data_IF_152016236086
#
_entry.id   IF_152016236086
#
_cell.length_a   1.000
_cell.length_b   1.000
_cell.length_c   1.000
_cell.angle_alpha   90.00
_cell.angle_beta   90.00
_cell.angle_gamma   90.00
#
_symmetry.space_group_name_H-M   'P 1'
#
loop_
_entity.id
_entity.type
_entity.pdbx_description
1 polymer ?
#
# COMPACT_ATOMS: atom_id res chain seq x y z
N UNK A 1 14.77 2.02 -7.97
CA UNK A 1 14.60 0.40 -7.12
C UNK A 1 13.08 0.85 -6.53
N UNK A 2 12.10 -0.05 -6.62
CA UNK A 2 10.83 0.25 -6.89
C UNK A 2 10.27 0.03 -8.24
N UNK A 3 8.83 -0.62 -8.16
CA UNK A 3 8.40 -0.34 -9.45
C UNK A 3 7.10 -0.14 -9.00
N UNK A 4 6.45 0.79 -8.23
CA UNK A 4 5.48 1.70 -8.03
C UNK A 4 5.13 3.13 -8.93
N UNK A 5 4.30 3.64 -8.63
CA UNK A 5 3.89 4.85 -8.91
C UNK A 5 5.12 5.96 -9.45
N UNK A 6 5.31 5.97 -8.76
CA UNK A 6 6.54 6.99 -7.80
C UNK A 6 7.50 6.73 -9.04
N UNK A 7 8.28 5.58 -9.64
CA UNK A 7 9.60 5.00 -10.36
C UNK A 7 9.16 5.36 -11.80
N UNK A 8 7.69 4.68 -11.79
CA UNK A 8 6.63 4.78 -13.30
C UNK A 8 7.02 6.40 -13.80
N UNK A 9 6.52 6.90 -12.89
CA UNK A 9 6.78 8.38 -13.40
C UNK A 9 7.87 8.86 -13.77
N UNK A 10 8.60 8.81 -12.82
CA UNK A 10 10.24 9.39 -12.52
C UNK A 10 10.52 8.79 -13.96
N UNK A 11 10.72 7.67 -14.57
CA UNK A 11 10.97 7.07 -15.51
C UNK A 11 10.89 7.94 -16.82
N UNK A 12 9.01 7.61 -16.56
CA UNK A 12 8.60 8.66 -18.12
C UNK A 12 9.06 9.78 -18.10
N UNK A 13 9.06 11.23 -16.58
CA UNK A 13 9.57 12.19 -16.73
C UNK A 13 10.94 12.36 -17.25
N UNK A 14 11.59 11.39 -16.93
CA UNK A 14 13.21 11.70 -17.28
C UNK A 14 13.51 11.51 -19.22
N UNK A 15 12.87 10.71 -19.79
CA UNK A 15 12.72 10.55 -21.02
C UNK A 15 12.04 11.17 -21.86
N UNK A 16 10.93 12.33 -21.20
CA UNK A 16 10.45 13.78 -21.61
C UNK A 16 11.24 14.73 -21.15
N UNK A 17 12.22 15.07 -19.99
CA UNK A 17 12.98 15.67 -20.19
C UNK A 17 14.84 15.56 -20.75
N UNK A 18 14.44 14.40 -22.00
CA UNK A 18 15.33 14.38 -23.11
C UNK A 18 16.74 13.25 -21.90
N UNK A 19 16.73 13.01 -20.99
CA UNK A 19 17.91 12.18 -20.56
C UNK A 19 18.16 10.86 -21.06
N UNK A 20 19.16 11.09 -22.01
CA UNK A 20 19.49 10.01 -22.77
C UNK A 20 20.28 8.89 -22.07
N UNK A 21 20.72 8.30 -20.82
CA UNK A 21 21.10 7.50 -19.97
C UNK A 21 20.36 6.66 -20.14
N UNK A 22 21.26 5.17 -19.70
CA UNK A 22 21.07 4.19 -19.31
C UNK A 22 19.60 4.26 -18.12
N UNK A 23 18.39 3.53 -18.19
CA UNK A 23 16.64 3.19 -16.83
C UNK A 23 16.55 2.28 -16.89
N UNK A 24 16.96 1.54 -15.77
CA UNK A 24 16.29 0.27 -15.39
C UNK A 24 15.54 0.37 -14.32
N UNK A 25 14.38 -0.10 -13.96
CA UNK A 25 13.31 -0.06 -13.12
C UNK A 25 13.23 -1.03 -12.48
N UNK A 26 13.34 -1.77 -10.81
CA UNK A 26 13.46 -2.91 -10.38
C UNK A 26 12.12 -2.69 -9.53
N UNK A 27 11.48 -4.10 -9.44
CA UNK A 27 10.48 -4.19 -9.15
C UNK A 27 10.08 -5.77 -8.30
N UNK A 28 9.95 -6.43 -7.24
CA UNK A 28 9.53 -7.06 -6.53
C UNK A 28 8.35 -8.02 -7.00
N UNK A 29 7.61 -6.73 -7.57
CA UNK A 29 6.57 -7.61 -8.05
C UNK A 29 6.37 -8.05 -9.31
N UNK A 30 5.96 -9.52 -9.93
CA UNK A 30 5.84 -9.67 -11.25
C UNK A 30 4.89 -8.76 -12.56
N UNK A 31 4.71 -7.56 -12.27
CA UNK A 31 4.16 -7.02 -12.61
C UNK A 31 4.61 -5.52 -12.78
N UNK A 32 4.17 -4.54 -14.46
CA UNK A 32 4.64 -3.42 -14.64
C UNK A 32 4.24 -2.14 -13.62
N UNK A 33 5.04 -1.29 -13.66
CA UNK A 33 3.90 -0.31 -13.08
C UNK A 33 2.65 0.00 -12.66
N UNK A 34 1.99 -0.26 -12.05
CA UNK A 34 0.56 0.07 -11.75
C UNK A 34 -0.12 1.03 -10.73
N UNK A 35 -1.13 1.82 -11.02
CA UNK A 35 -2.10 2.70 -10.53
C UNK A 35 -2.48 1.68 -9.29
N UNK A 36 -2.18 1.64 -7.98
CA UNK A 36 -2.92 1.19 -6.86
C UNK A 36 -4.44 1.78 -6.17
N UNK A 37 -4.50 3.06 -6.44
CA UNK A 37 -5.92 3.77 -5.88
C UNK A 37 -7.23 2.91 -6.46
N UNK A 38 -7.28 2.23 -7.78
CA UNK A 38 -8.38 1.21 -8.29
C UNK A 38 -8.44 -0.05 -7.23
N UNK A 39 -7.37 -0.70 -6.48
CA UNK A 39 -7.45 -1.69 -5.71
C UNK A 39 -8.74 -1.91 -5.23
N UNK A 40 -8.88 -0.65 -3.99
CA UNK A 40 -10.07 -0.95 -3.54
C UNK A 40 -11.41 -0.37 -3.56
N UNK A 41 -11.61 -0.35 -5.18
CA UNK A 41 -12.28 0.44 -5.52
C UNK A 41 -13.00 -0.58 -7.20
N UNK A 42 -13.11 -0.25 -8.44
CA UNK A 42 -12.95 -0.43 -9.59
C UNK A 42 -12.36 -1.88 -10.41
N UNK A 43 -11.07 -2.18 -9.53
CA UNK A 43 -10.55 -3.33 -9.62
C UNK A 43 -11.31 -4.65 -8.50
N UNK A 44 -11.50 -4.18 -7.28
CA UNK A 44 -11.85 -4.87 -6.53
C UNK A 44 -13.50 -5.37 -7.07
N UNK A 45 -14.15 -4.59 -7.13
CA UNK A 45 -15.51 -4.88 -7.86
C UNK A 45 -15.63 -5.68 -8.90
N UNK A 46 -14.25 -5.28 -9.87
CA UNK A 46 -14.65 -6.67 -10.84
C UNK A 46 -14.97 -5.66 -12.04
N UNK A 47 -14.90 -4.25 -12.01
CA UNK A 47 -15.21 -3.41 -13.29
C UNK A 47 -14.05 -2.95 -13.85
N UNK A 48 -12.98 -3.12 -13.30
CA UNK A 48 -11.60 -2.69 -14.61
C UNK A 48 -10.68 -3.80 -14.52
N UNK A 49 -10.71 -4.45 -15.29
CA UNK A 49 -9.20 -5.60 -15.70
C UNK A 49 -7.89 -5.16 -15.26
N UNK A 50 -6.76 -5.86 -15.15
CA UNK A 50 -6.01 -6.17 -14.42
C UNK A 50 -5.01 -4.68 -15.84
N UNK A 51 -4.72 -5.08 -16.68
CA UNK A 51 -4.28 -4.35 -18.19
C UNK A 51 -4.52 -3.00 -18.13
N UNK A 52 -5.88 -2.28 -17.20
CA UNK A 52 -6.10 -1.03 -17.44
C UNK A 52 -5.37 -0.05 -15.82
N UNK A 53 -5.32 -1.25 -15.22
CA UNK A 53 -4.39 -0.61 -13.89
C UNK A 53 -2.95 -0.05 -14.33
N UNK A 54 -2.13 -0.67 -15.32
CA UNK A 54 -1.02 -0.29 -15.90
C UNK A 54 -0.55 1.07 -15.94
N UNK A 55 0.03 1.50 -15.52
CA UNK A 55 0.97 3.35 -15.90
C UNK A 55 1.02 3.78 -17.01
N UNK A 56 1.68 2.58 -17.71
CA UNK A 56 1.75 2.67 -19.02
C UNK A 56 2.06 1.50 -19.96
N UNK A 57 1.24 0.67 -20.99
CA UNK A 57 1.70 -0.14 -21.73
C UNK A 57 3.60 -0.46 -21.75
N UNK A 58 3.59 -2.17 -21.81
CA UNK A 58 4.88 -2.70 -22.46
C UNK A 58 5.63 -1.86 -23.08
N UNK A 59 4.95 -1.66 -24.58
CA UNK A 59 5.55 -0.48 -25.47
C UNK A 59 5.60 0.79 -25.21
N UNK A 60 5.37 1.31 -24.14
CA UNK A 60 6.24 2.47 -23.89
C UNK A 60 7.42 2.07 -23.87
N UNK A 61 7.47 1.61 -22.43
CA UNK A 61 8.91 1.14 -22.10
C UNK A 61 9.92 1.07 -22.93
N UNK A 62 9.79 -0.17 -23.77
CA UNK A 62 10.34 -0.54 -25.06
C UNK A 62 10.74 0.43 -26.02
N UNK A 63 9.86 1.11 -25.93
CA UNK A 63 10.00 2.70 -27.36
C UNK A 63 10.45 3.65 -26.35
N UNK A 64 10.69 3.33 -25.12
CA UNK A 64 11.55 5.01 -24.39
C UNK A 64 13.40 4.14 -24.08
N UNK A 65 12.87 3.31 -24.53
CA UNK A 65 14.28 2.56 -23.78
C UNK A 65 14.70 2.70 -22.27
N UNK A 66 13.37 2.29 -21.98
CA UNK A 66 13.60 2.13 -20.38
C UNK A 66 13.28 0.36 -20.23
N UNK A 67 14.52 0.48 -19.32
CA UNK A 67 14.52 -1.61 -18.69
C UNK A 67 13.29 -1.44 -17.93
N UNK A 68 12.44 -2.72 -17.46
CA UNK A 68 11.76 -2.72 -16.03
C UNK A 68 12.25 -4.47 -15.71
N UNK A 69 12.76 -4.06 -14.96
CA UNK A 69 13.17 -5.85 -14.26
C UNK A 69 11.94 -6.12 -13.17
N UNK A 70 11.13 -7.16 -13.61
CA UNK A 70 9.71 -7.24 -12.46
C UNK A 70 10.34 -8.31 -11.84
N UNK A 71 9.60 -9.09 -11.06
CA UNK A 71 9.89 -10.32 -9.97
C UNK A 71 11.65 -10.30 -9.57
N UNK A 72 12.13 -8.67 -9.31
CA UNK A 72 13.52 -8.36 -8.71
C UNK A 72 13.91 -8.12 -7.95
N UNK A 73 14.76 -8.14 -6.84
CA UNK A 73 14.55 -7.15 -5.94
C UNK A 73 15.25 -6.96 -5.31
N UNK A 74 16.07 -5.72 -5.30
CA UNK A 74 17.22 -5.33 -4.67
C UNK A 74 17.20 -5.34 -2.88
N UNK A 75 18.23 -6.15 -2.69
CA UNK A 75 18.76 -6.64 -1.11
C UNK A 75 19.56 -5.41 -0.29
N UNK A 76 20.50 -5.19 -1.08
CA UNK A 76 21.16 -3.63 -0.34
C UNK A 76 21.67 -2.79 -1.59
N UNK A 77 22.28 -1.85 -0.67
CA UNK A 77 22.87 -0.43 -1.57
C UNK A 77 24.06 -0.26 -0.39
N UNK A 78 24.77 -0.07 -1.42
CA UNK A 78 26.25 0.76 -1.06
C UNK A 78 26.59 1.42 -1.80
N UNK A 79 26.48 3.00 -0.96
CA UNK A 79 26.88 4.25 -1.49
C UNK A 79 27.87 4.51 -1.83
N UNK A 80 29.49 3.57 -1.07
CA UNK A 80 30.49 3.86 -0.70
C UNK A 80 31.33 3.48 -2.46
N UNK A 81 30.27 2.45 -3.08
CA UNK A 81 30.87 1.48 -3.93
C UNK A 81 30.13 2.66 -5.62
N UNK A 82 28.71 2.75 -5.11
CA UNK A 82 27.59 3.43 -6.28
C UNK A 82 26.97 2.25 -6.62
N UNK A 83 27.05 1.10 -6.12
CA UNK A 83 26.20 -0.37 -6.32
C UNK A 83 25.23 -0.26 -5.48
N UNK A 84 24.02 -1.13 -6.30
CA UNK A 84 23.19 -1.87 -5.65
C UNK A 84 23.49 -3.47 -5.77
N UNK A 85 23.01 -4.49 -4.77
CA UNK A 85 22.74 -6.13 -4.78
C UNK A 85 21.26 -6.32 -5.14
N UNK A 86 21.51 -6.86 -6.64
CA UNK A 86 19.91 -7.75 -7.00
C UNK A 86 20.02 -9.39 -6.86
N UNK A 87 19.00 -9.91 -5.77
CA UNK A 87 18.93 -11.12 -5.49
C UNK A 87 19.72 -11.97 -4.78
N UNK A 88 20.75 -11.17 -4.18
CA UNK A 88 21.90 -11.24 -2.89
C UNK A 88 22.82 -11.94 -4.16
N UNK A 89 23.01 -11.87 -5.34
CA UNK A 89 23.49 -12.37 -6.43
C UNK A 89 24.38 -11.46 -7.40
N UNK A 90 23.92 -10.77 -7.68
CA UNK A 90 24.19 -8.83 -8.61
C UNK A 90 24.78 -8.05 -8.45
N UNK A 91 25.33 -6.99 -8.22
CA UNK A 91 26.20 -6.02 -7.85
C UNK A 91 26.05 -5.19 -8.92
N UNK A 92 25.09 -4.39 -9.20
CA UNK A 92 24.93 -3.76 -10.06
C UNK A 92 25.36 -1.85 -10.07
N UNK A 93 26.46 -0.77 -10.91
CA UNK A 93 26.58 0.28 -10.09
C UNK A 93 25.68 1.04 -10.84
N UNK A 94 25.48 2.35 -10.40
CA UNK A 94 24.58 3.45 -10.48
C UNK A 94 25.30 4.91 -10.61
N UNK A 95 25.33 5.62 -11.72
CA UNK A 95 25.46 7.01 -11.25
C UNK A 95 24.32 7.61 -10.46
N UNK A 96 23.25 7.38 -10.73
CA UNK A 96 22.05 8.12 -9.49
C UNK A 96 21.10 6.80 -9.54
N UNK A 97 20.92 6.96 -8.11
CA UNK A 97 20.12 5.76 -7.56
C UNK A 97 18.89 6.58 -6.92
N UNK A 98 17.43 5.78 -7.85
CA UNK A 98 15.82 6.31 -7.74
C UNK A 98 15.30 5.24 -5.83
N UNK A 99 15.18 5.89 -4.95
CA UNK A 99 14.54 4.93 -3.94
C UNK A 99 13.15 4.87 -4.17
N UNK A 100 12.58 4.20 -4.74
CA UNK A 100 11.14 3.92 -5.17
C UNK A 100 10.10 3.13 -4.10
N UNK A 101 10.50 2.89 -2.98
CA UNK A 101 9.79 1.40 -2.61
C UNK A 101 8.63 1.39 -1.87
N UNK A 102 7.90 2.83 -1.57
CA UNK A 102 6.82 2.69 -1.37
C UNK A 102 6.56 2.29 -0.25
N UNK A 103 5.73 1.25 0.46
CA UNK A 103 4.96 1.20 1.59
C UNK A 103 4.55 -0.21 1.74
N UNK A 104 4.47 -1.13 3.07
CA UNK A 104 3.78 -2.10 3.27
C UNK A 104 2.93 -1.98 3.96
N UNK A 105 1.75 -2.63 3.62
CA UNK A 105 0.63 -2.67 5.61
C UNK A 105 0.97 -3.34 6.35
N UNK A 106 0.41 -2.48 7.44
CA UNK A 106 0.52 -2.74 9.17
C UNK A 106 0.31 -3.64 9.03
N UNK A 107 0.86 -4.78 9.98
CA UNK A 107 0.29 -6.13 9.96
C UNK A 107 -0.01 -6.06 11.29
N UNK A 108 -1.55 -6.58 11.81
CA UNK A 108 -2.11 -6.45 13.26
C UNK A 108 -0.96 -8.18 13.92
N UNK A 109 -1.23 -7.66 15.06
CA UNK A 109 -0.40 -8.41 16.22
C UNK A 109 -1.48 -8.81 17.27
N UNK A 110 -2.15 -10.06 16.77
CA UNK A 110 -2.86 -10.66 18.14
C UNK A 110 -2.90 -11.88 17.55
N UNK A 111 -3.54 -12.65 18.73
CA UNK A 111 -3.67 -14.66 18.85
C UNK A 111 -4.82 -14.56 17.66
N UNK A 112 -4.36 -15.58 16.93
CA UNK A 112 -5.02 -16.14 15.46
C UNK A 112 -4.84 -15.15 14.69
N UNK A 113 -3.76 -13.99 14.10
CA UNK A 113 -3.54 -13.11 13.23
C UNK A 113 -3.14 -14.43 11.65
N UNK A 114 -2.43 -15.53 12.03
CA UNK A 114 -2.15 -16.35 10.95
C UNK A 114 -3.11 -17.16 10.19
N UNK A 115 -4.46 -16.80 10.75
CA UNK A 115 -5.53 -18.01 9.93
C UNK A 115 -5.94 -18.22 8.90
N UNK A 116 -5.97 -18.90 7.69
CA UNK A 116 -6.92 -17.89 6.74
C UNK A 116 -7.84 -17.42 6.47
N UNK A 117 -7.93 -16.80 5.70
CA UNK A 117 -9.22 -15.38 4.85
C UNK A 117 -9.14 -13.95 6.16
N UNK A 118 -8.02 -14.06 6.94
CA UNK A 118 -7.30 -12.71 7.10
C UNK A 118 -6.60 -12.22 6.01
N UNK A 119 -6.84 -11.15 5.48
CA UNK A 119 -6.36 -10.44 4.02
C UNK A 119 -5.76 -8.85 4.36
N UNK A 120 -4.85 -8.69 3.79
CA UNK A 120 -4.43 -6.89 3.76
C UNK A 120 -4.85 -6.77 2.62
N UNK A 121 -4.77 -4.93 1.85
CA UNK A 121 -5.00 -5.00 0.61
C UNK A 121 -3.70 -3.95 0.48
N UNK A 122 -2.91 -4.55 -0.51
CA UNK A 122 -1.96 -3.27 -0.68
C UNK A 122 -1.40 -3.33 -2.44
N UNK A 123 -1.57 -4.85 -2.87
CA UNK A 123 -1.28 -5.81 -3.87
C UNK A 123 -2.50 -5.72 -5.12
N UNK A 124 -2.29 -6.38 -6.23
CA UNK A 124 -3.18 -6.93 -7.14
C UNK A 124 -3.45 -8.73 -6.66
N UNK A 125 -2.21 -9.38 -5.75
CA UNK A 125 -2.42 -10.39 -5.19
C UNK A 125 -3.32 -10.60 -4.34
N UNK A 126 -3.07 -9.54 -3.47
CA UNK A 126 -4.01 -9.36 -2.42
C UNK A 126 -5.78 -9.10 -2.85
N UNK A 127 -5.78 -8.43 -3.77
CA UNK A 127 -6.90 -7.91 -4.53
C UNK A 127 -7.82 -9.39 -4.75
N UNK A 128 -7.08 -10.47 -5.67
CA UNK A 128 -7.62 -10.93 -5.93
C UNK A 128 -7.61 -12.28 -5.21
N UNK A 129 -7.01 -12.58 -4.02
CA UNK A 129 -7.65 -13.31 -3.08
C UNK A 129 -8.69 -13.25 -2.31
N UNK A 130 -8.94 -11.84 -1.72
CA UNK A 130 -9.97 -11.04 -1.21
C UNK A 130 -11.11 -10.99 -2.36
N UNK A 131 -11.34 -11.35 -3.74
CA UNK A 131 -11.80 -11.32 -4.71
C UNK A 131 -12.34 -12.94 -4.68
N UNK A 132 -11.80 -13.42 -4.41
CA UNK A 132 -12.35 -15.50 -4.03
C UNK A 132 -12.31 -15.15 -2.67
N UNK A 133 -12.77 -14.96 -1.49
CA UNK A 133 -13.31 -15.11 -0.50
C UNK A 133 -14.76 -13.91 -0.32
N UNK A 134 -15.00 -13.17 -1.49
CA UNK A 134 -16.23 -12.44 -1.50
C UNK A 134 -17.33 -12.89 -1.81
N UNK A 135 -18.22 -13.22 -1.23
CA UNK A 135 -19.98 -13.76 -1.96
C UNK A 135 -20.81 -13.43 -0.98
N UNK A 136 -21.92 -13.49 -1.86
CA UNK A 136 -23.42 -13.06 -1.15
C UNK A 136 -23.28 -13.84 0.27
N UNK A 137 -24.14 -13.04 1.59
CA UNK A 137 -24.72 -13.58 2.16
C UNK A 137 -23.43 -13.67 3.35
N UNK A 138 -22.31 -13.74 2.99
CA UNK A 138 -20.91 -13.70 3.95
C UNK A 138 -20.91 -12.44 4.73
N UNK A 139 -20.35 -12.96 6.08
CA UNK A 139 -19.93 -12.02 7.16
C UNK A 139 -18.80 -11.17 6.69
N UNK A 140 -18.53 -9.99 6.68
CA UNK A 140 -17.50 -9.70 6.35
C UNK A 140 -17.04 -8.64 7.48
N UNK A 141 -15.78 -8.53 7.79
CA UNK A 141 -15.40 -7.84 9.22
C UNK A 141 -14.39 -7.36 8.50
N UNK A 142 -14.18 -5.57 8.83
CA UNK A 142 -13.00 -4.94 8.15
C UNK A 142 -12.56 -4.07 9.91
N UNK A 143 -11.54 -4.55 9.98
CA UNK A 143 -10.84 -3.74 10.97
C UNK A 143 -9.66 -2.95 10.26
N UNK A 144 -10.21 -1.47 11.04
CA UNK A 144 -10.11 -0.19 10.83
C UNK A 144 -10.61 0.69 9.71
N UNK A 145 -11.29 2.08 10.75
CA UNK A 145 -12.57 2.97 9.53
C UNK A 145 -11.60 3.99 9.01
N UNK A 146 -10.49 3.73 8.40
CA UNK A 146 -9.77 4.52 7.33
C UNK A 146 -10.48 4.73 5.90
N UNK A 147 -9.93 5.25 4.92
CA UNK A 147 -10.19 5.14 3.66
C UNK A 147 -10.29 3.92 3.16
N UNK A 148 -9.17 3.28 2.72
CA UNK A 148 -9.44 1.95 2.47
C UNK A 148 -10.42 1.32 2.87
N UNK A 149 -10.23 1.00 4.57
CA UNK A 149 -11.93 0.25 5.08
C UNK A 149 -12.82 0.74 4.34
N UNK A 150 -13.07 1.77 4.29
CA UNK A 150 -14.46 2.42 3.84
C UNK A 150 -14.95 1.79 2.49
N UNK A 151 -13.83 2.00 1.83
CA UNK A 151 -13.95 1.83 0.13
C UNK A 151 -14.04 0.25 -0.05
N UNK A 152 -13.81 -0.51 0.31
CA UNK A 152 -13.87 -2.17 0.80
C UNK A 152 -15.41 -2.26 0.84
N UNK A 153 -15.27 -1.76 2.00
CA UNK A 153 -17.28 -1.95 2.99
C UNK A 153 -18.29 -1.29 1.90
N UNK A 154 -17.96 -0.63 1.23
CA UNK A 154 -18.83 -0.31 0.19
C UNK A 154 -19.09 -1.14 -0.81
N UNK A 155 -17.72 -1.66 -1.21
CA UNK A 155 -17.80 -2.76 -2.75
C UNK A 155 -18.28 -4.23 -2.28
N UNK A 156 -17.72 -4.41 -0.98
CA UNK A 156 -18.62 -6.01 -0.40
C UNK A 156 -19.99 -5.92 -0.17
N UNK A 157 -20.66 -4.44 0.69
CA UNK A 157 -22.40 -4.28 0.27
C UNK A 157 -22.57 -4.38 -0.87
N UNK A 158 -21.90 -3.91 -1.97
CA UNK A 158 -22.66 -4.32 -3.36
C UNK A 158 -22.56 -5.34 -3.59
N UNK A 159 -21.65 -5.80 -3.32
CA UNK A 159 -21.54 -7.92 -3.55
C UNK A 159 -22.17 -8.31 -3.14
N UNK A 160 -23.34 -7.61 -1.33
CA UNK A 160 -24.13 -8.67 -0.56
C UNK A 160 -23.52 -9.29 0.16
N UNK A 161 -22.54 -8.74 0.53
CA UNK A 161 -21.98 -8.85 1.97
C UNK A 161 -22.42 -8.48 2.90
N UNK A 162 -23.09 -9.01 4.29
CA UNK A 162 -23.02 -8.67 5.63
C UNK A 162 -21.50 -7.74 6.10
N UNK A 163 -21.50 -6.41 6.14
CA UNK A 163 -20.24 -5.82 6.31
C UNK A 163 -20.37 -5.37 7.90
N UNK A 164 -19.58 -5.45 8.49
CA UNK A 164 -19.07 -4.63 9.81
C UNK A 164 -17.52 -4.12 9.67
N UNK A 165 -17.59 -2.91 10.00
CA UNK A 165 -16.39 -2.01 9.75
C UNK A 165 -15.86 -1.78 11.45
N UNK A 166 -15.15 -2.48 12.62
CA UNK A 166 -14.56 -1.95 13.39
C UNK A 166 -12.98 -0.93 13.76
N UNK A 167 -13.43 -0.01 14.50
CA UNK A 167 -12.71 1.59 14.49
C UNK A 167 -12.20 1.37 16.28
N UNK A 168 -10.88 1.58 16.30
CA UNK A 168 -10.24 1.76 17.52
C UNK A 168 -10.88 3.17 18.14
N UNK A 169 -10.85 4.32 17.15
CA UNK A 169 -11.15 5.76 17.78
C UNK A 169 -12.66 6.13 17.82
N UNK A 170 -12.62 7.10 18.54
CA UNK A 170 -14.44 7.66 18.80
C UNK A 170 -14.70 7.59 16.65
N UNK A 171 -14.31 7.54 15.77
CA UNK A 171 -14.93 7.57 14.87
C UNK A 171 -14.35 7.56 13.58
N UNK A 172 -15.09 6.74 12.20
CA UNK A 172 -13.89 6.60 11.20
C UNK A 172 -13.17 7.74 10.66
N UNK A 173 -11.93 7.75 10.17
CA UNK A 173 -11.55 8.82 9.83
C UNK A 173 -10.72 9.68 10.29
N UNK A 174 -10.90 9.30 11.64
CA UNK A 174 -10.11 10.64 12.35
C UNK A 174 -9.21 10.93 12.42
N UNK A 175 -8.51 10.61 12.02
CA UNK A 175 -6.67 10.74 11.66
C UNK A 175 -6.46 11.81 10.07
N UNK A 176 -7.81 11.89 9.65
CA UNK A 176 -7.55 12.45 8.03
C UNK A 176 -8.67 13.79 8.20
N UNK A 177 -9.92 13.78 8.65
CA UNK A 177 -11.04 14.32 8.57
C UNK A 177 -11.78 14.92 9.68
N UNK A 178 -12.27 16.20 9.76
CA UNK A 178 -13.07 16.52 10.55
C UNK A 178 -14.22 15.76 11.30
N UNK A 179 -14.55 16.16 12.63
CA UNK A 179 -15.81 15.35 13.09
C UNK A 179 -17.10 15.55 11.81
N UNK A 180 -17.73 16.64 11.41
CA UNK A 180 -18.81 16.71 10.41
C UNK A 180 -18.49 15.71 9.30
N UNK A 181 -16.86 15.62 8.50
CA UNK A 181 -16.98 14.57 7.50
C UNK A 181 -16.80 12.85 8.14
N UNK A 182 -16.70 12.85 9.28
CA UNK A 182 -16.95 11.70 9.71
C UNK A 182 -18.33 11.33 9.86
N UNK A 183 -18.67 11.97 10.49
CA UNK A 183 -20.60 11.77 10.55
C UNK A 183 -21.26 11.40 9.20
N UNK A 184 -20.72 12.31 8.25
CA UNK A 184 -21.51 12.41 7.17
C UNK A 184 -20.85 10.97 6.56
N UNK A 185 -19.57 10.12 6.53
CA UNK A 185 -19.19 9.61 5.95
C UNK A 185 -19.59 7.85 6.43
N UNK A 186 -20.39 8.26 8.04
CA UNK A 186 -20.57 7.49 8.95
C UNK A 186 -21.94 6.91 8.72
N UNK A 187 -23.11 7.69 8.47
CA UNK A 187 -24.30 7.70 8.19
C UNK A 187 -24.63 7.01 6.52
N UNK A 188 -23.61 7.67 6.08
CA UNK A 188 -23.63 7.30 4.18
C UNK A 188 -23.33 6.15 4.03
N UNK A 189 -22.59 5.01 5.09
CA UNK A 189 -22.28 3.82 5.25
C UNK A 189 -23.33 2.92 5.54
N UNK A 190 -23.98 3.32 7.02
CA UNK A 190 -24.62 2.84 7.56
C UNK A 190 -26.06 2.92 7.11
N UNK A 191 -26.56 3.63 6.08
CA UNK A 191 -27.39 3.60 5.25
C UNK A 191 -27.37 2.63 4.19
N UNK A 192 -26.19 1.97 4.13
CA UNK A 192 -26.16 1.08 2.83
C UNK A 192 -26.33 0.02 3.65
N UNK A 193 -26.24 -0.26 4.96
CA UNK A 193 -26.33 -1.28 5.45
C UNK A 193 -25.02 -1.77 6.09
N UNK A 194 -23.80 -0.54 5.82
CA UNK A 194 -22.66 -1.10 6.58
C UNK A 194 -22.74 -0.89 8.27
N UNK A 195 -22.36 -1.59 8.75
CA UNK A 195 -22.46 -1.63 10.60
C UNK A 195 -21.03 -0.70 11.05
N UNK A 196 -21.02 -0.23 11.51
CA UNK A 196 -19.76 0.96 12.03
C UNK A 196 -19.48 0.54 13.50
N UNK A 197 -18.99 -0.10 14.17
CA UNK A 197 -18.38 -0.06 15.23
C UNK A 197 -17.23 0.64 16.33
N UNK A 198 -17.16 1.70 16.49
CA UNK A 198 -16.12 2.94 16.99
C UNK A 198 -15.53 2.10 18.69
N UNK A 199 -14.61 2.25 19.12
CA UNK A 199 -14.20 2.35 20.09
C UNK A 199 -14.10 0.82 20.49
N UNK A 200 -13.91 -0.05 19.41
CA UNK A 200 -13.70 -1.58 18.92
C UNK A 200 -12.55 -2.31 18.99
N UNK A 201 -12.03 -2.87 20.22
CA UNK A 201 -10.69 -3.04 19.55
C UNK A 201 -10.71 -4.24 19.69
N UNK A 202 -9.71 -5.08 18.21
CA UNK A 202 -9.41 -6.42 18.02
C UNK A 202 -8.44 -6.83 19.10
N UNK A 203 -8.60 -7.87 19.82
CA UNK A 203 -7.30 -8.60 20.28
C UNK A 203 -7.35 -9.90 20.09
N UNK A 204 -7.81 -10.65 18.87
CA UNK A 204 -8.24 -11.88 18.48
C UNK A 204 -8.74 -12.23 17.58
N UNK A 205 -8.45 -13.26 16.65
CA UNK A 205 -9.55 -13.84 15.62
C UNK A 205 -9.18 -15.58 15.97
N UNK A 206 -10.40 -16.08 16.17
CA UNK A 206 -11.09 -17.50 16.21
C UNK A 206 -11.47 -18.27 14.89
N UNK A 207 -10.80 -19.61 14.87
CA UNK A 207 -11.42 -20.53 13.87
C UNK A 207 -10.15 -21.63 14.34
N UNK A 208 -10.21 -22.48 13.33
CA UNK A 208 -9.72 -23.68 12.75
C UNK A 208 -8.38 -23.41 11.98
N UNK A 209 -8.52 -23.17 10.64
CA UNK A 209 -8.08 -23.02 9.65
C UNK A 209 -8.30 -21.75 9.36
N UNK A 210 -9.14 -21.57 9.14
CA UNK A 210 -9.96 -20.37 8.44
C UNK A 210 -10.54 -19.43 9.50
N UNK A 211 -10.42 -18.08 9.70
CA UNK A 211 -10.98 -17.06 10.62
C UNK A 211 -12.35 -17.43 10.61
N UNK A 212 -13.24 -17.87 11.54
CA UNK A 212 -14.85 -18.05 12.19
C UNK A 212 -15.36 -17.01 12.44
N UNK A 213 -14.43 -16.31 13.59
CA UNK A 213 -14.65 -15.37 14.46
C UNK A 213 -13.73 -13.67 14.76
N UNK A 214 -13.88 -12.60 14.92
CA UNK A 214 -12.87 -11.47 15.25
C UNK A 214 -13.67 -11.75 17.03
N UNK A 215 -11.93 -11.50 18.22
CA UNK A 215 -12.52 -11.39 19.34
C UNK A 215 -12.31 -9.67 19.30
N UNK A 216 -12.72 -8.93 20.20
CA UNK A 216 -12.70 -7.34 20.40
C UNK A 216 -12.67 -7.73 22.33
N UNK A 217 -12.02 -6.22 22.73
CA UNK A 217 -12.49 -6.09 24.02
C UNK A 217 -13.59 -6.30 24.96
N UNK A 218 -14.83 -6.10 24.19
CA UNK A 218 -16.22 -6.28 24.82
C UNK A 218 -16.74 -7.03 24.17
N UNK A 219 -16.77 -7.93 22.68
CA UNK A 219 -17.36 -7.90 21.87
C UNK A 219 -17.02 -9.34 20.86
N UNK A 220 -17.69 -10.37 20.07
CA UNK A 220 -17.11 -10.58 19.09
C UNK A 220 -18.20 -11.25 18.30
N UNK A 221 -17.42 -11.30 16.99
CA UNK A 221 -18.18 -11.21 15.83
C UNK A 221 -17.67 -12.12 15.17
N UNK A 222 -18.67 -13.06 14.36
CA UNK A 222 -18.52 -13.79 13.25
C UNK A 222 -18.31 -13.21 11.78
N UNK A 223 -17.33 -13.84 11.43
CA UNK A 223 -16.63 -13.70 10.09
C UNK A 223 -16.43 -14.48 9.31
N UNK A 224 -16.54 -14.74 7.91
CA UNK A 224 -15.97 -15.47 6.76
C UNK A 224 -15.11 -15.09 6.17
N UNK A 225 -14.68 -13.60 6.29
CA UNK A 225 -13.76 -13.21 5.76
C UNK A 225 -13.32 -12.18 6.96
N UNK A 226 -11.84 -11.48 6.63
CA UNK A 226 -11.31 -10.24 7.16
C UNK A 226 -10.20 -9.42 6.33
N UNK A 227 -10.37 -8.38 6.45
CA UNK A 227 -9.78 -6.94 5.89
C UNK A 227 -9.13 -6.42 6.62
N UNK A 228 -7.73 -6.39 6.93
CA UNK A 228 -7.21 -5.49 7.67
C UNK A 228 -6.57 -4.18 7.24
N UNK A 229 -7.33 -3.08 7.61
CA UNK A 229 -6.46 -1.79 7.11
C UNK A 229 -6.06 -1.18 8.42
N UNK A 230 -5.48 -1.09 9.10
CA UNK A 230 -4.29 -0.53 10.16
C UNK A 230 -3.73 0.75 10.37
N UNK A 231 -3.04 1.04 8.26
CA UNK A 231 -1.85 1.76 8.41
C UNK A 231 -0.87 1.06 7.55
N UNK A 232 -0.16 2.08 7.00
CA UNK A 232 0.75 1.57 6.36
C UNK A 232 1.98 1.39 6.82
N UNK A 233 3.80 1.13 6.71
CA UNK A 233 4.78 1.20 7.45
C UNK A 233 5.68 1.78 6.01
N UNK A 234 6.30 2.75 6.30
CA UNK A 234 7.67 2.94 5.12
C UNK A 234 8.03 2.02 4.81
N UNK A 235 8.48 1.79 3.65
CA UNK A 235 9.46 0.78 3.26
C UNK A 235 10.68 1.43 3.25
N UNK A 236 11.75 2.11 4.64
CA UNK A 236 13.24 2.61 4.00
C UNK A 236 14.27 1.51 4.68
N UNK A 237 13.89 0.63 5.30
CA UNK A 237 15.11 -0.30 5.82
C UNK A 237 16.35 -0.26 4.88
N UNK A 238 16.03 -0.47 3.72
CA UNK A 238 17.54 -0.17 2.90
C UNK A 238 17.77 1.06 2.73
N UNK A 239 17.53 2.08 2.92
CA UNK A 239 18.32 3.14 3.04
C UNK A 239 18.95 3.62 4.56
N UNK A 240 17.88 2.96 5.98
CA UNK A 240 18.28 3.19 7.12
C UNK A 240 20.17 1.87 6.96
N UNK A 241 20.22 0.68 6.24
CA UNK A 241 20.54 -0.40 6.40
C UNK A 241 22.21 0.45 5.85
N UNK A 242 22.19 1.34 4.68
CA UNK A 242 23.20 1.84 4.02
C UNK A 242 23.24 3.60 4.27
N UNK A 243 22.99 4.05 5.44
CA UNK A 243 23.43 5.07 6.47
C UNK A 243 22.60 6.45 5.63
N UNK A 244 21.35 6.16 4.83
CA UNK A 244 20.58 7.28 4.62
C UNK A 244 19.86 8.04 6.00
N UNK A 245 19.67 8.88 6.02
CA UNK A 245 18.73 9.23 7.07
C UNK A 245 17.61 8.69 6.64
N UNK A 246 17.13 8.41 7.96
CA UNK A 246 15.76 8.02 8.31
C UNK A 246 14.91 8.59 8.82
N UNK A 247 13.48 9.14 8.88
CA UNK A 247 12.73 9.26 9.99
C UNK A 247 11.10 9.29 9.53
N UNK A 248 10.55 8.25 9.83
CA UNK A 248 9.36 7.69 9.70
C UNK A 248 9.00 7.83 7.99
N UNK A 249 10.17 7.25 7.40
CA UNK A 249 10.51 7.28 6.13
C UNK A 249 11.32 7.63 5.62
N UNK A 250 11.88 7.79 4.13
CA UNK A 250 13.61 8.57 3.66
C UNK A 250 13.66 9.79 3.92
N UNK A 251 14.34 10.89 4.58
CA UNK A 251 14.50 11.98 4.65
C UNK A 251 14.98 12.49 3.82
N UNK A 252 14.12 13.27 2.37
CA UNK A 252 14.77 13.90 1.44
C UNK A 252 15.00 15.42 2.13
N UNK A 253 15.42 16.21 0.81
CA UNK A 253 15.33 18.07 0.85
C UNK A 253 14.08 17.94 -0.30
N UNK A 254 13.81 19.13 -0.80
CA UNK A 254 12.91 19.42 -1.78
C UNK A 254 13.21 19.25 -3.08
N UNK A 255 14.32 18.61 -3.33
CA UNK A 255 14.53 17.99 -4.30
C UNK A 255 14.49 16.67 -4.76
N UNK A 256 13.70 15.73 -3.51
CA UNK A 256 14.14 14.77 -3.38
C UNK A 256 15.60 14.05 -3.05
N UNK A 257 16.06 15.07 -3.25
CA UNK A 257 17.76 14.19 -2.35
C UNK A 257 17.41 13.42 -1.10
N UNK A 258 18.32 12.97 -1.00
CA UNK A 258 18.38 12.41 0.23
C UNK A 258 19.96 12.54 1.18
N UNK A 259 20.56 12.03 2.36
CA UNK A 259 21.47 12.97 3.05
C UNK A 259 23.11 12.33 1.85
N UNK A 260 22.56 11.28 1.14
CA UNK A 260 23.99 10.99 0.14
C UNK A 260 23.53 11.64 -0.79
N UNK A 261 24.57 12.82 -1.95
CA UNK A 261 24.07 13.85 -2.72
C UNK A 261 23.17 12.48 -4.49
N UNK A 262 24.40 11.69 -4.61
CA UNK A 262 23.44 10.54 -5.60
C UNK A 262 22.37 9.71 -5.48
N UNK A 263 22.15 9.85 -4.17
CA UNK A 263 20.50 9.00 -3.83
C UNK A 263 19.60 9.47 -3.69
N UNK A 264 18.57 9.19 -4.26
CA UNK A 264 17.18 10.16 -4.49
C UNK A 264 15.69 9.47 -3.65
N UNK A 265 15.05 9.41 -2.96
CA UNK A 265 13.94 8.74 -2.93
C UNK A 265 12.25 9.92 -3.33
N UNK A 266 11.52 8.71 -3.82
CA UNK A 266 10.23 9.82 -3.98
C UNK A 266 8.84 8.83 -3.54
N UNK A 267 7.39 9.22 -3.38
CA UNK A 267 6.93 8.11 -3.26
C UNK A 267 6.71 8.06 -1.46
N UNK A 268 5.66 6.71 -1.06
CA UNK A 268 5.15 6.31 0.61
C UNK A 268 6.08 6.25 0.92
N UNK A 269 7.65 5.82 0.79
CA UNK A 269 8.91 5.60 1.10
C UNK A 269 9.53 6.81 1.75
N UNK A 270 8.60 8.31 1.26
CA UNK A 270 9.65 9.45 1.78
C UNK A 270 9.06 10.21 2.70
N UNK A 271 9.76 10.74 3.90
CA UNK A 271 9.82 11.80 4.65
C UNK A 271 10.35 13.08 3.85
N UNK A 272 9.25 14.15 3.20
CA UNK A 272 9.37 15.57 2.62
C UNK A 272 9.35 17.10 3.10
N UNK A 273 9.82 17.66 3.16
CA UNK A 273 9.43 19.08 3.64
C UNK A 273 7.90 19.31 2.65
N UNK A 274 7.34 19.72 3.44
CA UNK A 274 5.67 20.51 2.79
C UNK A 274 5.70 22.24 3.19
N UNK A 275 6.38 23.04 2.20
CA UNK A 275 6.34 24.62 2.85
C UNK A 275 5.45 25.36 3.07
N UNK A 276 4.30 24.70 2.23
CA UNK A 276 2.84 25.41 2.82
C UNK A 276 2.32 25.33 3.77
N UNK A 277 2.73 23.86 4.81
CA UNK A 277 2.40 23.37 6.31
C UNK A 277 3.25 23.29 7.08
N UNK A 278 4.38 24.28 6.58
CA UNK A 278 5.57 24.64 7.24
C UNK A 278 5.86 23.22 8.27
N UNK A 279 5.94 22.16 7.62
CA UNK A 279 6.06 20.81 8.76
C UNK A 279 6.62 19.33 7.35
N UNK A 280 7.53 18.81 7.89
CA UNK A 280 7.46 17.54 6.93
C UNK A 280 6.39 16.46 6.89
N UNK A 281 5.63 15.85 5.99
CA UNK A 281 4.73 14.96 5.67
C UNK A 281 5.36 13.31 4.75
N UNK A 282 4.60 12.57 4.88
CA UNK A 282 4.85 11.43 4.76
C UNK A 282 3.71 11.02 3.77
#
# INVERSE_FOLDING_TARGET
MGAGHAAGQAAATLRQEKYEGEIIVFGDEPVLPYQRPPLSKAYLSGDQEQEKLLLRAAAFYEKQNIEVKTSTLVTEINPQNSTIRIDDREDLSFEHLLIATGSRVRKINVSGSELNNIHYLRTIEDVNQIRSGMAKDKELVIVGGGYIGLEVAAIATQAGMNVRVLETEDRVLQRVTTPTMSNYYTRLHEKRGVRIHTKTRVIGFEGKSTVERVVCENDVFDADLVIVGIGIIPNSELAEKAGIACENGITVDERCQTSIPQIYAAGDCTNHPNPLLNRRLR
#
